data_IF_683313227630
#
_entry.id   IF_683313227630
#
_cell.length_a   1.000
_cell.length_b   1.000
_cell.length_c   1.000
_cell.angle_alpha   90.00
_cell.angle_beta   90.00
_cell.angle_gamma   90.00
#
_symmetry.space_group_name_H-M   'P 1'
#
loop_
_entity.id
_entity.type
_entity.pdbx_description
1 polymer ?
#
# COMPACT_ATOMS: atom_id res chain seq x y z
N UNK A 1 -28.89 20.26 -29.72
CA UNK A 1 -27.82 20.43 -30.19
C UNK A 1 -26.29 20.35 -29.86
N UNK A 2 -25.85 19.21 -30.05
CA UNK A 2 -24.61 19.09 -29.78
C UNK A 2 -24.32 17.31 -30.03
N UNK A 3 -24.14 17.05 -31.44
CA UNK A 3 -23.90 15.75 -31.48
C UNK A 3 -23.11 15.39 -33.12
N UNK A 4 -22.36 16.35 -33.31
CA UNK A 4 -21.63 16.09 -34.84
C UNK A 4 -20.39 16.72 -34.44
N UNK A 5 -19.56 16.81 -33.29
CA UNK A 5 -18.49 17.57 -33.26
C UNK A 5 -17.34 16.66 -33.04
N UNK A 6 -17.66 15.49 -32.35
CA UNK A 6 -16.66 14.34 -31.85
C UNK A 6 -16.24 12.88 -32.87
N UNK A 7 -17.32 13.46 -34.33
CA UNK A 7 -17.14 12.39 -35.19
C UNK A 7 -15.78 12.64 -36.30
N UNK A 8 -15.95 14.18 -35.75
CA UNK A 8 -14.96 14.77 -36.93
C UNK A 8 -13.68 14.97 -36.81
N UNK A 9 -13.21 15.27 -35.67
CA UNK A 9 -11.62 14.74 -34.67
C UNK A 9 -11.04 13.44 -35.01
N UNK A 10 -12.09 12.34 -34.89
CA UNK A 10 -11.21 11.16 -34.64
C UNK A 10 -11.11 10.79 -36.01
N UNK A 11 -11.69 10.94 -37.32
CA UNK A 11 -11.58 10.58 -38.92
C UNK A 11 -9.84 11.42 -39.22
N UNK A 12 -9.32 12.87 -38.51
CA UNK A 12 -8.27 13.55 -39.30
C UNK A 12 -7.27 13.14 -38.35
N UNK A 13 -7.11 12.03 -37.80
CA UNK A 13 -5.93 11.22 -37.05
C UNK A 13 -5.48 10.40 -37.75
N UNK A 14 -6.40 9.82 -38.90
CA UNK A 14 -5.82 8.34 -39.52
C UNK A 14 -4.26 8.65 -40.66
N UNK A 15 -4.24 10.29 -40.78
CA UNK A 15 -2.80 10.64 -41.42
C UNK A 15 -1.47 11.03 -40.58
N UNK A 16 -1.79 11.49 -39.04
CA UNK A 16 -1.02 11.74 -38.23
C UNK A 16 0.02 11.08 -38.09
N UNK A 17 1.38 11.46 -37.91
CA UNK A 17 2.38 10.24 -37.66
C UNK A 17 2.25 8.95 -36.01
N UNK A 18 1.25 10.12 -35.36
CA UNK A 18 0.50 8.80 -33.70
C UNK A 18 -0.24 7.77 -34.86
N UNK A 19 -0.21 7.80 -35.95
CA UNK A 19 -1.47 6.58 -36.27
C UNK A 19 -0.34 5.56 -36.75
N UNK A 20 0.93 6.25 -37.49
CA UNK A 20 1.73 4.75 -38.35
C UNK A 20 2.91 4.41 -36.76
N UNK A 21 2.85 4.80 -35.91
CA UNK A 21 3.51 4.21 -34.62
C UNK A 21 2.82 2.91 -33.82
N UNK A 22 1.48 2.80 -34.15
CA UNK A 22 0.23 1.46 -33.70
C UNK A 22 0.60 0.77 -34.49
N UNK A 23 1.34 0.74 -35.86
CA UNK A 23 0.97 -0.31 -37.01
C UNK A 23 2.18 -1.13 -36.66
N UNK A 24 3.43 -0.82 -36.02
CA UNK A 24 4.53 -1.73 -36.11
C UNK A 24 4.94 -2.25 -34.83
N UNK A 25 3.80 -2.37 -34.29
CA UNK A 25 4.20 -3.51 -33.17
C UNK A 25 3.49 -4.81 -33.18
N UNK A 26 5.23 -5.61 -33.02
CA UNK A 26 4.75 -6.80 -33.51
C UNK A 26 4.21 -7.54 -31.98
N UNK A 27 3.19 -8.98 -32.43
CA UNK A 27 2.56 -9.61 -31.46
C UNK A 27 3.23 -10.53 -31.14
N UNK A 28 3.42 -11.22 -30.04
CA UNK A 28 3.93 -12.30 -29.48
C UNK A 28 2.24 -13.27 -29.01
N UNK A 29 2.53 -14.46 -29.44
CA UNK A 29 1.02 -15.52 -29.74
C UNK A 29 1.51 -16.17 -28.87
N UNK A 30 0.94 -16.58 -27.73
CA UNK A 30 0.59 -17.10 -26.60
C UNK A 30 -0.16 -18.15 -26.75
N UNK A 31 -0.32 -19.92 -26.52
CA UNK A 31 -0.97 -20.74 -26.31
C UNK A 31 -1.10 -20.58 -25.31
N UNK A 32 -2.69 -21.11 -24.82
CA UNK A 32 -3.20 -20.76 -23.27
C UNK A 32 -3.79 -22.52 -23.62
N UNK A 33 -4.10 -23.33 -24.27
CA UNK A 33 -4.10 -24.57 -24.19
C UNK A 33 -4.84 -25.15 -25.77
N UNK A 34 -5.29 -26.38 -26.44
CA UNK A 34 -5.57 -26.15 -27.78
C UNK A 34 -6.20 -25.57 -28.35
N UNK A 35 -6.49 -25.06 -29.10
CA UNK A 35 -7.01 -24.27 -30.09
C UNK A 35 -7.36 -22.57 -29.00
N UNK A 36 -6.26 -22.16 -28.60
CA UNK A 36 -7.03 -21.15 -27.72
C UNK A 36 -5.48 -20.15 -27.56
N UNK A 37 -5.04 -19.31 -28.48
CA UNK A 37 -4.11 -18.27 -28.73
C UNK A 37 -4.53 -17.49 -28.15
N UNK A 38 -3.87 -16.24 -27.87
CA UNK A 38 -3.77 -14.75 -26.93
C UNK A 38 -2.41 -14.09 -27.87
N UNK A 39 -3.09 -13.54 -28.97
CA UNK A 39 -1.88 -12.03 -28.97
C UNK A 39 -1.60 -10.95 -28.33
N UNK A 40 -0.62 -11.33 -27.37
CA UNK A 40 -0.04 -10.21 -26.80
C UNK A 40 0.61 -9.35 -27.44
N UNK A 41 0.66 -7.90 -27.34
CA UNK A 41 1.42 -6.91 -28.05
C UNK A 41 2.83 -7.25 -26.92
N UNK A 42 4.22 -7.32 -28.04
CA UNK A 42 5.30 -7.33 -28.32
C UNK A 42 5.86 -6.15 -26.81
N UNK A 43 5.69 -5.95 -25.56
CA UNK A 43 6.35 -4.83 -24.74
C UNK A 43 7.80 -4.92 -25.13
N UNK A 44 8.36 -4.07 -26.04
CA UNK A 44 9.27 -3.71 -25.60
C UNK A 44 9.77 -3.45 -24.38
N UNK A 45 10.99 -4.34 -23.58
CA UNK A 45 11.46 -3.57 -22.25
C UNK A 45 11.68 -2.64 -21.79
N UNK A 46 11.31 -1.91 -21.11
CA UNK A 46 11.72 -0.56 -20.40
C UNK A 46 13.49 -0.33 -20.30
N UNK A 47 13.90 0.42 -21.37
CA UNK A 47 15.28 0.90 -21.70
C UNK A 47 15.20 2.29 -20.94
N UNK A 48 14.68 2.97 -20.38
CA UNK A 48 14.71 3.91 -19.98
C UNK A 48 15.65 4.25 -18.41
N UNK A 49 15.73 5.68 -18.22
CA UNK A 49 16.41 5.88 -16.51
C UNK A 49 15.27 5.54 -15.57
N UNK A 50 16.07 4.60 -14.41
CA UNK A 50 15.10 4.34 -13.01
C UNK A 50 15.07 6.17 -13.14
N UNK A 51 13.67 6.37 -12.07
CA UNK A 51 13.43 8.09 -11.82
C UNK A 51 12.88 7.90 -10.19
N UNK A 52 12.20 6.93 -10.06
CA UNK A 52 12.23 6.87 -8.57
C UNK A 52 12.16 5.59 -7.80
N UNK A 53 12.28 5.99 -6.44
CA UNK A 53 12.35 3.82 -5.89
C UNK A 53 11.66 4.42 -4.54
N UNK A 54 10.29 3.82 -4.69
CA UNK A 54 9.20 3.36 -3.51
C UNK A 54 9.32 2.32 -2.85
N UNK A 55 9.74 2.54 -1.42
CA UNK A 55 10.08 1.72 -0.36
C UNK A 55 8.93 1.21 0.43
N UNK A 56 8.73 0.66 1.65
CA UNK A 56 8.13 0.09 2.23
C UNK A 56 9.00 0.54 3.78
N UNK A 57 8.09 0.69 5.11
CA UNK A 57 8.71 1.02 6.73
C UNK A 57 8.99 -0.34 7.32
N UNK A 58 8.64 -0.60 7.59
CA UNK A 58 8.94 -2.29 8.50
C UNK A 58 8.92 -3.20 7.93
N UNK A 59 9.96 -3.69 8.04
CA UNK A 59 11.16 -5.12 7.08
C UNK A 59 11.35 -4.61 6.38
N UNK A 60 11.81 -3.43 6.01
CA UNK A 60 12.57 -2.49 4.39
C UNK A 60 12.83 -1.59 4.76
N UNK A 61 13.21 -0.52 5.65
CA UNK A 61 13.77 0.08 6.23
C UNK A 61 14.02 0.56 7.49
N UNK A 62 12.75 0.09 8.04
CA UNK A 62 12.98 0.06 9.60
C UNK A 62 12.63 -1.00 10.23
N UNK A 63 12.73 -1.56 11.51
CA UNK A 63 12.26 -2.72 12.11
C UNK A 63 12.45 -4.11 11.04
N UNK A 64 13.63 -4.36 11.46
CA UNK A 64 13.89 -6.12 10.60
C UNK A 64 12.96 -6.88 11.16
N UNK A 65 12.46 -6.97 12.00
CA UNK A 65 11.62 -8.17 12.13
C UNK A 65 10.10 -8.18 12.63
N UNK A 66 9.55 -6.64 12.29
CA UNK A 66 8.30 -6.45 11.79
C UNK A 66 7.63 -6.34 13.46
N UNK A 67 8.24 -6.33 14.88
CA UNK A 67 7.72 -6.23 15.90
C UNK A 67 6.40 -5.33 16.39
N UNK A 68 6.60 -4.44 15.57
CA UNK A 68 5.93 -2.92 16.65
C UNK A 68 4.36 -3.13 16.50
N UNK A 69 4.16 -3.59 15.61
CA UNK A 69 2.72 -3.99 14.98
C UNK A 69 1.99 -4.95 15.38
N UNK A 70 3.23 -6.17 15.84
CA UNK A 70 2.81 -7.41 15.95
C UNK A 70 2.79 -7.76 17.44
N UNK A 71 3.22 -7.26 18.46
CA UNK A 71 3.10 -6.97 19.51
C UNK A 71 1.54 -6.32 20.24
N UNK A 72 1.35 -5.26 19.50
CA UNK A 72 -0.03 -4.60 19.78
C UNK A 72 -0.68 -4.57 19.35
N UNK A 73 -1.21 -5.63 18.37
CA UNK A 73 -1.99 -6.37 18.03
C UNK A 73 -2.37 -7.57 19.31
N UNK A 74 -1.21 -8.05 19.86
CA UNK A 74 -1.80 -9.43 21.18
C UNK A 74 -1.86 -8.50 21.83
N UNK A 75 -1.32 -7.21 22.56
CA UNK A 75 -1.86 -6.42 23.68
C UNK A 75 -3.83 -6.23 23.70
N UNK A 76 -3.96 -6.04 22.20
CA UNK A 76 -5.16 -5.03 21.89
C UNK A 76 -6.40 -6.42 22.02
N UNK A 77 -5.99 -7.13 21.31
CA UNK A 77 -6.95 -8.70 21.64
C UNK A 77 -6.93 -9.13 23.16
N UNK A 78 -5.98 -8.68 23.79
CA UNK A 78 -5.61 -9.07 25.34
C UNK A 78 -6.66 -8.81 26.03
N UNK A 79 -6.65 -7.02 25.77
CA UNK A 79 -7.56 -5.89 26.51
C UNK A 79 -9.16 -5.90 25.97
N UNK A 80 -9.19 -7.15 24.96
CA UNK A 80 -10.47 -7.83 24.78
C UNK A 80 -10.90 -8.93 25.77
N UNK A 81 -10.04 -9.41 25.82
CA UNK A 81 -9.92 -10.69 27.07
C UNK A 81 -9.78 -12.00 25.65
N UNK A 82 -9.01 -11.47 24.65
CA UNK A 82 -8.92 -12.82 23.30
C UNK A 82 -7.29 -12.88 23.28
N UNK A 83 -6.84 -14.02 24.08
CA UNK A 83 -5.67 -14.06 23.61
C UNK A 83 -5.40 -14.18 22.23
N UNK A 84 -4.43 -13.77 21.26
CA UNK A 84 -3.44 -14.28 20.31
C UNK A 84 -2.21 -14.42 20.49
N UNK A 85 -1.81 -15.32 19.45
CA UNK A 85 -0.17 -15.37 19.10
C UNK A 85 -0.18 -14.63 18.67
N UNK A 86 1.84 -14.48 19.04
CA UNK A 86 2.36 -13.81 18.02
C UNK A 86 2.80 -14.27 16.24
N UNK A 87 2.08 -15.50 16.35
CA UNK A 87 1.55 -16.30 14.82
C UNK A 87 0.67 -15.98 14.56
N UNK A 88 -0.47 -15.71 14.73
CA UNK A 88 -1.54 -15.46 14.15
C UNK A 88 -1.82 -13.99 14.01
N UNK A 89 -1.11 -13.31 15.12
CA UNK A 89 -0.85 -11.74 14.59
C UNK A 89 -0.03 -11.57 13.59
N UNK A 90 0.72 -11.95 13.31
CA UNK A 90 1.62 -12.25 12.30
C UNK A 90 1.28 -12.38 10.92
N UNK A 91 0.18 -13.04 10.61
CA UNK A 91 -0.86 -13.89 9.24
C UNK A 91 -1.09 -12.73 8.42
N UNK A 92 -2.18 -11.25 8.57
CA UNK A 92 -2.20 -10.37 7.85
C UNK A 92 -1.55 -9.22 7.41
N UNK A 93 0.12 -9.67 7.92
CA UNK A 93 0.94 -8.25 7.65
C UNK A 93 1.30 -7.48 6.53
N UNK A 94 1.10 -6.26 6.67
CA UNK A 94 1.53 -5.48 5.46
C UNK A 94 -0.33 -4.40 5.16
N UNK A 95 -1.30 -5.04 6.25
CA UNK A 95 -2.47 -4.23 5.62
C UNK A 95 -2.89 -3.17 6.18
N UNK A 96 -3.63 -2.06 6.16
CA UNK A 96 -4.23 -1.14 6.85
C UNK A 96 -4.57 -1.92 8.17
N UNK A 97 -4.55 -1.33 8.89
CA UNK A 97 -4.04 -1.97 11.00
C UNK A 97 -5.93 -2.25 11.30
N UNK A 98 -6.98 -1.74 10.99
CA UNK A 98 -8.50 -2.09 10.74
C UNK A 98 -8.44 -3.78 10.20
N UNK A 99 -8.27 -3.13 8.35
CA UNK A 99 -8.13 -4.63 7.94
C UNK A 99 -7.40 -5.67 8.74
N UNK A 100 -6.45 -5.38 9.02
CA UNK A 100 -5.98 -6.71 9.69
C UNK A 100 -6.44 -7.15 11.52
N UNK A 101 -7.17 -6.30 11.87
CA UNK A 101 -7.67 -6.59 12.88
C UNK A 101 -9.11 -7.86 12.54
N UNK A 102 -9.56 -6.87 11.40
CA UNK A 102 -10.74 -7.69 10.71
C UNK A 102 -10.01 -9.27 9.94
N UNK A 103 -9.17 -9.62 9.72
CA UNK A 103 -8.51 -10.39 9.20
C UNK A 103 -8.25 -11.21 10.12
N UNK A 104 -7.40 -10.66 11.49
CA UNK A 104 -7.18 -12.20 12.31
C UNK A 104 -8.47 -12.41 13.41
N UNK A 105 -9.66 -11.62 13.24
CA UNK A 105 -11.18 -12.22 13.65
C UNK A 105 -11.50 -13.37 12.84
N UNK A 106 -10.90 -13.16 11.41
CA UNK A 106 -11.69 -14.20 10.43
C UNK A 106 -11.27 -15.45 11.07
N UNK A 107 -9.61 -15.82 11.50
CA UNK A 107 -8.83 -17.15 11.95
C UNK A 107 -10.13 -17.64 12.98
N UNK A 108 -10.17 -19.47 11.94
CA UNK A 108 -11.64 -19.63 13.04
C UNK A 108 -11.06 -20.04 14.51
N UNK A 109 -9.86 -20.17 15.11
CA UNK A 109 -9.16 -20.66 16.02
C UNK A 109 -9.40 -19.55 17.23
N UNK A 110 -9.22 -18.08 16.42
CA UNK A 110 -9.68 -16.93 17.13
C UNK A 110 -11.25 -16.30 17.53
N UNK A 111 -11.68 -16.65 16.47
CA UNK A 111 -13.31 -16.18 16.25
C UNK A 111 -13.75 -17.48 17.36
N UNK A 112 -13.56 -18.47 17.15
CA UNK A 112 -14.27 -19.13 18.65
C UNK A 112 -13.57 -18.71 20.24
N UNK A 113 -12.34 -18.01 20.16
CA UNK A 113 -12.28 -17.11 21.29
C UNK A 113 -12.59 -16.33 21.80
N UNK A 114 -13.33 -15.53 20.54
CA UNK A 114 -13.75 -14.59 21.18
C UNK A 114 -15.25 -14.59 21.28
N UNK A 115 -15.87 -15.79 20.50
CA UNK A 115 -17.52 -15.76 20.33
C UNK A 115 -17.33 -16.59 22.19
N UNK A 116 -16.85 -17.31 22.52
CA UNK A 116 -16.71 -17.92 24.31
C UNK A 116 -16.36 -16.47 25.47
N UNK A 117 -15.76 -15.85 24.48
CA UNK A 117 -15.57 -13.96 25.63
C UNK A 117 -17.29 -13.44 25.92
N UNK A 118 -17.14 -13.35 24.51
CA UNK A 118 -18.21 -12.19 24.15
C UNK A 118 -19.62 -12.77 24.03
N UNK A 119 -19.74 -14.28 23.77
CA UNK A 119 -21.35 -14.59 23.69
C UNK A 119 -21.81 -14.40 22.13
N UNK A 120 -20.65 -13.72 21.38
CA UNK A 120 -21.42 -13.47 20.21
C UNK A 120 -20.52 -13.62 18.96
N UNK A 121 -20.82 -13.77 17.48
CA UNK A 121 -19.80 -13.82 16.75
C UNK A 121 -18.89 -12.16 16.58
N UNK A 122 -17.89 -11.78 16.03
CA UNK A 122 -17.26 -10.94 16.21
C UNK A 122 -17.89 -9.96 14.77
N UNK A 123 -18.24 -8.24 15.24
CA UNK A 123 -19.03 -7.38 14.12
C UNK A 123 -17.53 -6.37 13.57
N UNK A 124 -17.99 -5.77 12.40
CA UNK A 124 -17.57 -4.44 12.25
C UNK A 124 -17.31 -3.39 13.32
N UNK A 125 -18.36 -3.68 14.21
CA UNK A 125 -18.30 -1.97 15.26
C UNK A 125 -17.03 -3.13 16.56
N UNK A 126 -17.13 -3.84 16.30
CA UNK A 126 -16.08 -4.53 17.60
C UNK A 126 -14.68 -4.27 17.09
N UNK A 127 -14.68 -4.36 15.53
CA UNK A 127 -13.11 -4.13 14.51
C UNK A 127 -12.99 -2.50 15.29
N UNK A 128 -13.71 -1.58 14.71
CA UNK A 128 -13.67 -0.56 14.85
C UNK A 128 -13.38 0.23 16.73
N UNK A 129 -13.59 -0.54 17.56
CA UNK A 129 -13.48 -0.27 18.88
C UNK A 129 -11.57 -0.95 19.22
N UNK A 130 -11.78 -2.33 18.79
CA UNK A 130 -10.27 -2.44 18.88
C UNK A 130 -9.50 -1.24 17.72
N UNK A 131 -9.53 -0.82 16.77
CA UNK A 131 -8.83 0.09 15.96
C UNK A 131 -8.37 0.85 16.96
N UNK A 132 -9.70 1.96 17.64
CA UNK A 132 -9.40 2.90 18.36
C UNK A 132 -8.71 2.92 19.34
N UNK A 133 -8.63 1.82 20.18
CA UNK A 133 -7.74 1.14 21.14
C UNK A 133 -5.94 0.66 20.68
N UNK A 134 -5.87 0.56 19.42
CA UNK A 134 -4.90 0.23 18.66
C UNK A 134 -4.02 1.24 18.45
N UNK A 135 -4.44 2.44 17.82
CA UNK A 135 -3.74 3.90 17.15
C UNK A 135 -2.90 4.01 18.47
N UNK A 136 -3.54 4.73 20.22
CA UNK A 136 -2.94 4.86 21.19
C UNK A 136 -1.70 3.86 21.06
N UNK A 137 -1.92 2.80 21.62
CA UNK A 137 -1.26 2.17 21.75
C UNK A 137 0.06 1.74 21.20
N UNK A 138 -0.32 1.86 19.54
CA UNK A 138 1.10 1.87 19.03
C UNK A 138 1.77 3.03 18.48
N UNK A 139 1.41 4.35 18.87
CA UNK A 139 2.59 5.45 18.88
C UNK A 139 3.19 4.76 20.40
N UNK A 140 2.63 4.85 21.44
CA UNK A 140 3.53 4.49 22.82
C UNK A 140 4.35 3.74 22.45
N UNK A 141 4.12 2.31 21.25
CA UNK A 141 5.30 1.35 21.47
C UNK A 141 6.28 1.80 20.39
N UNK A 142 5.85 2.73 18.94
CA UNK A 142 6.81 2.88 17.80
C UNK A 142 7.79 3.30 17.91
N UNK A 143 8.33 4.32 18.73
CA UNK A 143 9.31 5.17 19.34
C UNK A 143 10.67 3.85 19.85
N UNK A 144 10.22 2.67 19.99
CA UNK A 144 10.71 1.60 20.53
C UNK A 144 11.48 0.52 19.40
N UNK A 145 10.83 0.89 18.04
CA UNK A 145 11.03 0.40 17.10
C UNK A 145 11.41 0.79 15.59
N UNK A 146 11.79 2.17 16.09
CA UNK A 146 12.16 3.21 14.71
C UNK A 146 13.88 2.75 14.45
N UNK A 147 14.77 2.27 15.16
CA UNK A 147 15.78 1.54 14.45
C UNK A 147 15.84 1.18 12.66
N UNK A 148 16.70 2.03 12.15
CA UNK A 148 17.06 1.68 11.07
C UNK A 148 17.41 0.22 10.71
N UNK A 149 17.20 0.04 9.44
CA UNK A 149 17.73 -1.58 8.80
C UNK A 149 19.37 -0.92 8.45
N UNK A 150 20.45 -1.82 9.06
CA UNK A 150 22.00 -1.68 8.48
C UNK A 150 21.54 -1.14 7.00
N UNK A 151 22.38 -0.12 6.64
CA UNK A 151 22.87 0.36 5.63
C UNK A 151 21.35 0.86 4.92
N UNK A 152 20.01 1.05 5.26
CA UNK A 152 18.98 1.46 4.38
C UNK A 152 19.46 3.21 4.57
N UNK A 153 19.94 3.97 5.36
CA UNK A 153 19.78 5.41 4.91
C UNK A 153 20.90 5.54 4.10
N UNK A 154 22.35 4.98 4.13
CA UNK A 154 23.77 4.97 3.18
C UNK A 154 22.53 4.67 1.58
N UNK A 155 22.14 3.26 1.75
CA UNK A 155 21.64 3.29 0.53
C UNK A 155 20.69 4.43 0.08
N UNK A 156 19.42 4.75 0.73
CA UNK A 156 18.62 5.91 0.35
C UNK A 156 19.41 7.14 -0.40
N UNK A 157 20.34 7.16 0.30
CA UNK A 157 21.30 8.84 0.13
C UNK A 157 22.08 8.47 -0.84
N UNK A 158 22.57 6.61 -1.37
CA UNK A 158 23.38 6.73 -2.38
C UNK A 158 22.71 7.22 -3.76
N UNK A 159 21.07 5.80 -3.31
CA UNK A 159 20.24 6.40 -4.89
C UNK A 159 19.79 7.24 -5.34
N UNK A 160 20.05 8.26 -4.14
CA UNK A 160 19.62 10.48 -4.47
C UNK A 160 20.85 10.54 -4.73
N UNK A 161 22.16 10.97 -4.49
CA UNK A 161 23.15 11.51 -4.77
C UNK A 161 23.45 10.73 -6.23
N UNK A 162 23.88 9.64 -6.38
CA UNK A 162 24.19 8.68 -7.62
C UNK A 162 23.90 8.49 -8.56
N UNK A 163 22.26 8.05 -8.54
CA UNK A 163 21.40 7.91 -9.01
C UNK A 163 20.51 8.91 -9.58
N UNK A 164 20.32 10.10 -8.87
CA UNK A 164 19.35 10.88 -9.42
C UNK A 164 17.56 10.67 -8.85
N UNK A 165 17.80 9.17 -7.95
CA UNK A 165 16.35 8.88 -8.10
C UNK A 165 15.87 9.77 -6.55
N UNK A 166 14.25 9.93 -6.82
CA UNK A 166 13.28 10.59 -6.15
C UNK A 166 12.76 9.10 -4.83
N UNK A 167 12.69 9.32 -3.62
CA UNK A 167 12.33 8.25 -2.79
C UNK A 167 10.96 8.03 -2.53
N UNK A 168 10.48 7.26 -2.37
CA UNK A 168 8.99 7.66 -2.03
C UNK A 168 8.98 6.56 -0.64
N UNK A 169 7.57 6.88 0.19
CA UNK A 169 7.64 5.29 0.94
C UNK A 169 6.31 5.22 1.34
N UNK A 170 5.85 3.73 1.45
CA UNK A 170 4.27 3.47 1.74
C UNK A 170 4.28 3.20 2.87
N UNK A 171 3.19 2.84 3.19
CA UNK A 171 2.58 2.03 4.74
C UNK A 171 1.21 1.84 5.01
N UNK A 172 1.09 0.80 5.42
CA UNK A 172 -0.61 0.38 6.22
C UNK A 172 -0.85 1.00 7.45
N UNK A 173 0.68 1.96 8.16
CA UNK A 173 0.56 2.82 9.23
C UNK A 173 -0.20 4.37 9.03
N UNK A 174 -1.06 5.06 9.71
CA UNK A 174 -1.51 6.37 9.97
C UNK A 174 -0.32 7.19 9.93
N UNK A 175 -1.17 8.18 9.79
CA UNK A 175 -0.16 9.57 9.44
C UNK A 175 0.76 9.89 10.61
N UNK A 176 -0.39 9.86 11.67
CA UNK A 176 0.16 10.09 13.06
C UNK A 176 1.59 9.24 13.41
N UNK A 177 1.30 7.95 13.09
CA UNK A 177 2.54 6.88 13.35
C UNK A 177 3.87 7.29 12.39
N UNK A 178 3.37 7.35 10.80
CA UNK A 178 4.49 7.67 10.37
C UNK A 178 5.17 8.86 10.21
N UNK A 179 4.40 10.28 11.14
CA UNK A 179 5.46 11.40 12.00
C UNK A 179 6.15 11.32 12.15
N UNK A 180 6.23 10.21 13.34
CA UNK A 180 6.92 9.32 14.54
C UNK A 180 8.10 8.61 13.77
N UNK A 181 7.63 7.60 12.83
CA UNK A 181 8.66 7.14 12.48
C UNK A 181 10.07 8.10 11.65
N UNK A 182 9.41 9.40 10.76
CA UNK A 182 10.19 10.32 9.91
C UNK A 182 10.82 11.23 10.91
N UNK A 183 10.70 11.37 12.00
CA UNK A 183 11.00 12.10 12.94
C UNK A 183 12.33 11.36 13.36
N UNK A 184 11.91 10.12 13.89
CA UNK A 184 13.07 9.65 14.64
C UNK A 184 14.12 8.59 13.39
N UNK A 185 13.75 8.39 12.07
CA UNK A 185 14.74 8.01 10.45
C UNK A 185 15.62 9.46 10.73
N UNK A 186 14.70 10.44 10.61
CA UNK A 186 15.67 11.55 10.37
C UNK A 186 16.73 11.83 11.18
N UNK A 187 17.08 11.69 12.63
CA UNK A 187 18.16 11.72 13.52
C UNK A 187 18.76 10.44 12.93
N UNK A 188 18.50 9.60 12.36
CA UNK A 188 19.08 8.48 11.65
C UNK A 188 19.76 8.50 10.71
N UNK A 189 19.66 9.59 9.84
CA UNK A 189 20.19 10.08 8.52
C UNK A 189 19.80 9.75 7.38
N UNK A 190 18.39 8.93 7.75
CA UNK A 190 16.69 8.62 6.46
C UNK A 190 16.23 10.03 6.20
N UNK A 191 15.68 10.07 5.06
CA UNK A 191 14.86 10.69 4.61
C UNK A 191 14.08 10.54 3.17
N UNK A 192 13.35 10.13 2.98
CA UNK A 192 12.21 9.90 1.88
C UNK A 192 11.84 11.45 1.53
N UNK A 193 12.03 11.56 -0.07
CA UNK A 193 11.06 12.84 -0.77
C UNK A 193 9.97 12.94 -0.68
N UNK A 194 9.51 11.13 -0.43
CA UNK A 194 7.63 11.78 -0.07
C UNK A 194 7.31 10.41 0.58
N UNK A 195 6.31 10.63 1.39
CA UNK A 195 5.88 9.13 2.58
C UNK A 195 4.43 8.92 2.93
N UNK A 196 3.62 8.53 2.00
CA UNK A 196 2.12 7.72 2.07
C UNK A 196 1.46 7.27 3.36
N UNK A 197 0.98 7.36 4.13
CA UNK A 197 0.06 6.43 4.91
C UNK A 197 -1.23 6.01 4.41
N UNK A 198 -1.77 5.10 5.02
CA UNK A 198 -2.69 4.22 4.41
C UNK A 198 -4.01 4.78 4.68
N UNK A 199 -4.20 6.00 5.68
CA UNK A 199 -5.04 7.01 6.10
C UNK A 199 -4.75 7.98 5.14
N UNK A 200 -3.82 8.43 4.49
CA UNK A 200 -3.72 9.87 3.46
C UNK A 200 -4.20 9.59 2.01
N UNK A 201 -4.80 8.29 1.44
CA UNK A 201 -5.59 7.96 0.17
C UNK A 201 -7.30 7.75 0.55
N UNK A 202 -7.18 9.07 -0.04
CA UNK A 202 -9.05 9.63 -0.21
C UNK A 202 -9.47 8.86 -1.40
N UNK A 203 -10.77 8.34 -1.00
CA UNK A 203 -11.47 7.89 -2.16
C UNK A 203 -12.23 8.52 -3.24
N UNK A 204 -12.48 7.74 -4.33
CA UNK A 204 -12.69 7.88 -5.83
C UNK A 204 -14.13 7.38 -5.48
N UNK A 205 -14.86 9.07 -6.07
CA UNK A 205 -16.28 8.83 -5.51
C UNK A 205 -17.07 7.83 -6.23
N UNK A 206 -18.09 6.82 -5.96
CA UNK A 206 -18.29 5.79 -6.38
C UNK A 206 -18.43 4.42 -5.29
N UNK A 207 -17.11 3.89 -5.04
CA UNK A 207 -16.89 2.69 -4.65
C UNK A 207 -17.06 2.20 -3.08
N UNK A 208 -18.15 1.75 -2.95
CA UNK A 208 -18.77 1.75 -1.31
C UNK A 208 -18.56 0.45 -0.69
N UNK A 209 -17.25 0.26 0.13
CA UNK A 209 -16.76 -0.58 0.65
C UNK A 209 -17.38 -0.95 2.26
N UNK A 210 -18.36 -2.49 2.79
CA UNK A 210 -18.97 -2.62 3.48
C UNK A 210 -19.11 -2.61 5.17
N UNK A 211 -18.07 -2.12 5.12
CA UNK A 211 -17.01 -2.47 6.42
C UNK A 211 -16.54 -1.28 7.12
N UNK A 212 -16.51 -0.10 7.01
CA UNK A 212 -16.25 0.80 7.50
C UNK A 212 -16.83 2.16 7.44
N UNK A 213 -17.89 2.62 8.18
CA UNK A 213 -18.74 3.26 7.95
C UNK A 213 -18.14 5.18 8.30
N UNK A 214 -16.84 5.20 9.13
CA UNK A 214 -16.67 6.60 9.38
C UNK A 214 -15.15 6.69 8.97
N UNK A 215 -14.52 6.18 8.06
CA UNK A 215 -13.48 6.42 7.49
C UNK A 215 -13.11 6.83 6.21
N UNK A 216 -13.46 8.06 5.85
CA UNK A 216 -13.40 9.23 4.83
C UNK A 216 -12.42 8.24 3.58
N UNK A 217 -11.42 7.44 4.04
CA UNK A 217 -10.24 7.16 3.54
C UNK A 217 -10.32 5.90 3.51
N UNK A 218 -10.47 4.98 1.66
CA UNK A 218 -10.57 4.05 1.91
C UNK A 218 -9.78 3.60 0.49
N UNK A 219 -8.84 3.83 0.26
CA UNK A 219 -7.69 3.30 -0.72
C UNK A 219 -6.12 2.93 -0.34
N UNK A 220 -6.25 3.94 0.71
CA UNK A 220 -4.69 3.35 1.33
C UNK A 220 -4.35 2.03 1.71
N UNK A 221 -4.56 1.32 1.21
CA UNK A 221 -4.75 -0.09 1.78
C UNK A 221 -3.72 -1.16 0.67
N UNK A 222 -3.01 -2.12 1.12
CA UNK A 222 -2.22 -3.14 0.11
C UNK A 222 -3.54 -4.48 -0.18
N UNK A 223 -3.47 -4.97 -1.42
CA UNK A 223 -2.75 -5.18 -2.45
C UNK A 223 -2.73 -3.77 -3.71
N UNK A 224 -3.84 -2.59 -3.18
CA UNK A 224 -4.42 -1.65 -3.99
C UNK A 224 -3.25 -0.74 -4.06
N UNK A 225 -2.97 -0.04 -5.31
CA UNK A 225 -1.44 0.75 -5.96
C UNK A 225 -1.89 2.22 -6.01
N UNK A 226 -2.93 2.55 -4.51
CA UNK A 226 -3.06 3.75 -4.82
C UNK A 226 -2.14 4.85 -3.62
N UNK A 227 -1.57 4.26 -2.76
CA UNK A 227 0.00 4.56 -2.12
C UNK A 227 0.43 5.15 -3.06
N UNK A 228 1.07 4.10 -4.20
CA UNK A 228 1.82 4.15 -4.84
C UNK A 228 2.03 5.55 -6.04
N UNK A 229 0.42 5.69 -6.24
CA UNK A 229 0.24 6.67 -7.44
C UNK A 229 0.00 7.78 -6.56
N UNK A 230 -0.15 8.34 -5.47
CA UNK A 230 -0.05 9.38 -4.47
C UNK A 230 1.29 9.27 -4.38
N UNK A 231 2.70 8.71 -4.11
CA UNK A 231 3.71 8.62 -4.04
C UNK A 231 3.93 9.52 -5.69
N UNK A 232 3.67 8.64 -6.70
CA UNK A 232 4.14 8.95 -8.07
C UNK A 232 3.82 10.74 -8.33
N UNK A 233 2.51 11.61 -7.53
CA UNK A 233 1.57 12.63 -8.27
C UNK A 233 2.94 13.64 -7.14
N UNK A 234 2.92 12.90 -5.78
CA UNK A 234 3.52 13.71 -5.07
C UNK A 234 5.19 14.00 -5.43
N UNK A 235 5.82 13.48 -5.91
CA UNK A 235 7.36 13.07 -6.55
C UNK A 235 7.44 13.80 -8.28
N UNK A 236 5.91 14.10 -8.82
CA UNK A 236 6.13 14.28 -10.14
C UNK A 236 6.63 13.23 -10.78
N UNK A 237 6.57 12.33 -11.27
CA UNK A 237 7.34 11.47 -11.14
C UNK A 237 6.14 10.57 -12.35
N UNK A 238 6.52 10.83 -14.12
CA UNK A 238 5.25 10.04 -14.68
C UNK A 238 6.26 10.57 -16.74
N UNK A 239 5.92 9.47 -17.67
CA UNK A 239 4.97 8.43 -17.33
C UNK A 239 5.28 7.17 -16.99
N UNK A 240 4.51 6.51 -16.37
CA UNK A 240 4.62 4.96 -16.01
C UNK A 240 4.63 4.19 -16.93
N UNK A 241 5.73 3.63 -17.30
CA UNK A 241 6.27 2.49 -18.25
C UNK A 241 6.09 1.40 -17.88
N UNK A 242 5.80 0.31 -18.01
CA UNK A 242 6.09 -1.36 -17.92
C UNK A 242 6.54 -1.92 -19.35
#
# INVERSE_FOLDING_TARGET
MLSSTSAALVRRLRGSPFAQEFSSRTFATISLGPGITKHVPNREPYRGPLKACILDWSGTTADAHVLAPAVVFVEVFRKFGVDITMKESRLPMGLRKDLHIAKILEIPSVQERWQKVKGRPSTAADVEAMFKEFVPLQCEVLPKYTTLIDGAADTVNLLKSKYNLKIGSTTGFTKVMVDILLEKAKEQGYTPDSSVAGDEVSRLAGIRMQWSSQVPNNMGFRPAPFMLYQNLCNLGVFPIES
#
